data_IF_969247654905
#
_entry.id   IF_969247654905
#
_cell.length_a   1.000
_cell.length_b   1.000
_cell.length_c   1.000
_cell.angle_alpha   90.00
_cell.angle_beta   90.00
_cell.angle_gamma   90.00
#
_symmetry.space_group_name_H-M   'P 1'
#
loop_
_entity.id
_entity.type
_entity.pdbx_description
1 polymer ?
#
# COMPACT_ATOMS: atom_id res chain seq x y z
N UNK A 1 11.35 -34.47 8.96
CA UNK A 1 10.55 -34.89 10.40
C UNK A 1 11.19 -33.89 11.65
N UNK A 2 12.10 -33.00 11.98
CA UNK A 2 12.50 -32.12 12.65
C UNK A 2 11.69 -31.49 13.22
N UNK A 3 11.15 -31.13 14.65
CA UNK A 3 10.12 -30.02 15.13
C UNK A 3 11.18 -29.05 15.52
N UNK A 4 10.75 -27.72 14.94
CA UNK A 4 10.80 -26.43 15.01
C UNK A 4 9.99 -25.83 16.03
N UNK A 5 10.38 -25.00 17.22
CA UNK A 5 9.83 -24.30 18.08
C UNK A 5 9.97 -22.71 17.72
N UNK A 6 8.31 -21.96 17.63
CA UNK A 6 8.72 -20.91 17.65
C UNK A 6 7.92 -19.82 18.30
N UNK A 7 8.38 -18.70 18.94
CA UNK A 7 8.00 -17.70 19.42
C UNK A 7 7.58 -16.53 18.78
N UNK A 8 6.33 -15.80 19.48
CA UNK A 8 5.93 -14.66 18.97
C UNK A 8 5.37 -13.81 20.50
N UNK A 9 7.01 -13.09 20.59
CA UNK A 9 6.35 -11.92 21.78
C UNK A 9 6.02 -10.81 21.58
N UNK A 10 5.46 -10.04 22.25
CA UNK A 10 4.26 -8.98 21.83
C UNK A 10 4.51 -8.37 23.03
N UNK A 11 5.02 -6.81 23.24
CA UNK A 11 5.72 -6.08 23.96
C UNK A 11 4.80 -4.86 24.30
N UNK A 12 4.26 -4.43 24.97
CA UNK A 12 3.78 -3.41 25.37
C UNK A 12 4.37 -2.24 25.95
N UNK A 13 4.97 -1.66 25.13
CA UNK A 13 5.77 -0.18 25.24
C UNK A 13 5.07 1.02 25.97
N UNK A 14 3.94 0.98 26.03
CA UNK A 14 2.71 2.43 26.14
C UNK A 14 2.14 2.56 27.52
N UNK A 15 1.82 3.81 27.92
CA UNK A 15 1.91 3.56 29.45
C UNK A 15 -0.01 3.27 30.07
N UNK A 16 -0.61 2.88 28.58
CA UNK A 16 -1.90 2.47 28.65
C UNK A 16 -1.49 0.75 28.66
N UNK A 17 -2.72 -0.08 29.10
CA UNK A 17 -3.02 -1.81 28.78
C UNK A 17 -3.43 -1.68 26.98
N UNK A 18 -2.96 -2.81 26.56
CA UNK A 18 -3.20 -2.92 25.26
C UNK A 18 -4.20 -3.55 24.61
N UNK A 19 -5.85 -3.43 24.40
CA UNK A 19 -6.92 -4.31 24.37
C UNK A 19 -6.88 -4.81 23.27
N UNK A 20 -7.40 -6.04 22.80
CA UNK A 20 -7.57 -6.86 21.37
C UNK A 20 -6.45 -6.79 20.43
N UNK A 21 -5.59 -7.02 21.22
CA UNK A 21 -4.21 -6.79 20.19
C UNK A 21 -4.25 -7.97 18.87
N UNK A 22 -4.30 -7.88 17.74
CA UNK A 22 -4.20 -8.90 16.83
C UNK A 22 -3.01 -9.50 16.53
N UNK A 23 -2.50 -10.26 16.80
CA UNK A 23 -1.29 -10.98 15.59
C UNK A 23 -1.03 -11.58 14.15
N UNK A 24 -0.32 -11.26 13.63
CA UNK A 24 -1.26 -12.26 12.18
C UNK A 24 0.60 -12.83 11.69
N UNK A 25 0.17 -13.70 11.98
CA UNK A 25 1.67 -14.95 11.55
C UNK A 25 1.90 -15.26 9.87
N UNK A 26 3.07 -15.25 9.15
CA UNK A 26 3.02 -15.95 7.71
C UNK A 26 4.06 -16.61 7.98
N UNK A 27 4.02 -17.67 7.25
CA UNK A 27 4.58 -18.77 7.20
C UNK A 27 4.63 -19.57 5.73
N UNK A 28 6.09 -19.80 5.46
CA UNK A 28 5.53 -20.73 3.65
C UNK A 28 6.39 -21.75 3.95
N UNK A 29 6.43 -22.75 5.27
CA UNK A 29 6.41 -23.89 5.38
C UNK A 29 5.28 -24.45 4.91
N UNK A 30 5.15 -26.02 3.98
CA UNK A 30 4.53 -26.67 3.84
C UNK A 30 3.28 -27.41 4.35
N UNK A 31 4.09 -27.81 5.70
CA UNK A 31 3.47 -28.56 7.00
C UNK A 31 2.57 -27.50 7.63
N UNK A 32 2.21 -28.02 8.36
CA UNK A 32 0.85 -27.12 9.83
C UNK A 32 1.83 -26.59 10.83
N UNK A 33 1.29 -25.38 10.79
CA UNK A 33 2.28 -24.66 11.94
C UNK A 33 1.19 -24.63 13.19
N UNK A 34 1.36 -25.01 14.48
CA UNK A 34 0.38 -25.44 15.17
C UNK A 34 0.98 -24.55 16.45
N UNK A 35 -0.19 -23.66 16.93
CA UNK A 35 -0.38 -23.03 17.97
C UNK A 35 -0.65 -23.80 19.27
N UNK A 36 0.36 -23.28 19.85
CA UNK A 36 0.41 -24.08 21.71
C UNK A 36 -0.95 -22.76 22.75
N UNK A 37 -2.04 -23.40 22.70
CA UNK A 37 -2.83 -22.78 23.08
C UNK A 37 -2.81 -21.75 24.38
N UNK A 38 -3.11 -21.06 24.81
CA UNK A 38 -2.74 -20.43 26.58
C UNK A 38 -4.29 -19.46 26.73
N UNK A 39 -3.96 -19.16 27.82
CA UNK A 39 -4.98 -18.17 28.58
C UNK A 39 -4.75 -16.91 27.99
N UNK A 40 -5.77 -16.13 28.01
CA UNK A 40 -5.87 -14.94 27.30
C UNK A 40 -5.69 -14.83 25.77
N UNK A 41 -5.15 -15.24 25.02
CA UNK A 41 -5.30 -15.49 23.56
C UNK A 41 -5.90 -16.55 22.90
N UNK A 42 -6.75 -16.11 21.73
CA UNK A 42 -7.96 -16.50 20.80
C UNK A 42 -7.18 -17.23 19.42
N UNK A 43 -7.39 -18.29 19.21
CA UNK A 43 -6.73 -18.32 17.75
C UNK A 43 -7.53 -17.98 16.88
N UNK A 44 -7.33 -17.32 15.68
CA UNK A 44 -9.09 -17.36 15.14
C UNK A 44 -8.73 -18.72 13.71
N UNK A 45 -8.07 -19.44 13.48
CA UNK A 45 -8.00 -20.12 12.26
C UNK A 45 -7.22 -19.43 10.95
N UNK A 46 -6.94 -18.68 10.98
CA UNK A 46 -6.39 -18.12 9.49
C UNK A 46 -4.58 -17.59 9.86
N UNK A 47 -4.13 -18.08 10.83
CA UNK A 47 -2.54 -17.70 11.50
C UNK A 47 -2.98 -16.29 11.75
N UNK A 48 -3.96 -15.63 12.66
CA UNK A 48 -4.16 -14.88 13.13
C UNK A 48 -4.65 -15.26 14.63
N UNK A 49 -4.69 -14.29 15.66
CA UNK A 49 -4.33 -14.30 17.19
C UNK A 49 -4.59 -13.46 17.93
N UNK A 50 -5.84 -13.25 18.69
CA UNK A 50 -6.02 -12.12 19.20
C UNK A 50 -5.55 -12.11 20.55
N UNK A 51 -4.70 -11.52 21.31
CA UNK A 51 -4.34 -11.32 22.73
C UNK A 51 -5.48 -10.41 23.27
N UNK A 52 -5.97 -10.80 24.18
CA UNK A 52 -7.16 -10.33 25.06
C UNK A 52 -6.24 -8.59 25.37
N UNK A 53 -5.54 -8.76 26.28
CA UNK A 53 -5.05 -7.84 26.83
C UNK A 53 -3.18 -7.90 26.83
N UNK A 54 -2.45 -6.88 26.59
CA UNK A 54 -1.62 -6.60 27.12
C UNK A 54 -0.84 -5.34 28.06
N UNK A 55 -0.63 -5.86 29.01
CA UNK A 55 -0.61 -5.17 30.11
C UNK A 55 0.77 -3.67 30.01
N UNK A 56 0.52 -2.65 30.14
CA UNK A 56 1.24 -1.50 30.15
C UNK A 56 2.83 -2.29 31.28
N UNK A 57 3.96 -1.83 29.87
CA UNK A 57 5.19 -2.42 30.05
C UNK A 57 5.56 -4.07 30.13
N UNK A 58 4.55 -4.70 29.72
CA UNK A 58 4.53 -6.09 30.10
C UNK A 58 4.40 -6.79 28.35
N UNK A 59 4.56 -8.31 28.25
CA UNK A 59 4.78 -8.81 27.27
C UNK A 59 3.74 -9.83 27.49
N UNK A 60 3.14 -10.27 25.90
CA UNK A 60 2.88 -11.78 26.19
C UNK A 60 3.39 -12.61 24.91
N UNK A 61 4.00 -13.90 25.21
CA UNK A 61 4.37 -14.70 24.67
C UNK A 61 3.69 -15.92 23.98
N UNK A 62 3.31 -15.88 22.40
CA UNK A 62 2.55 -16.93 21.99
C UNK A 62 3.67 -18.13 21.24
N UNK A 63 3.76 -19.42 21.29
CA UNK A 63 4.21 -20.49 21.37
C UNK A 63 3.67 -21.32 19.93
N UNK A 64 4.55 -21.88 19.41
CA UNK A 64 4.42 -22.50 18.20
C UNK A 64 4.98 -23.84 17.57
N UNK A 65 5.05 -24.75 17.07
CA UNK A 65 5.42 -25.97 16.50
C UNK A 65 4.99 -26.18 15.52
N UNK A 66 6.46 -26.66 14.66
CA UNK A 66 6.11 -26.97 13.57
C UNK A 66 6.80 -27.97 13.16
N UNK A 67 6.34 -29.27 12.07
CA UNK A 67 7.99 -30.53 11.86
C UNK A 67 7.47 -30.22 10.23
N UNK A 68 9.35 -30.06 9.54
CA UNK A 68 9.65 -30.08 9.02
C UNK A 68 8.97 -31.35 8.17
N UNK A 69 8.88 -30.82 7.32
CA UNK A 69 8.00 -32.13 5.92
C UNK A 69 9.14 -31.83 4.47
N UNK A 70 8.47 -33.16 3.95
CA UNK A 70 9.46 -33.10 2.73
C UNK A 70 8.28 -32.38 1.74
N UNK A 71 9.20 -31.53 1.07
CA UNK A 71 8.52 -30.24 -0.01
C UNK A 71 9.00 -28.87 0.74
N UNK A 72 9.40 -28.62 2.32
CA UNK A 72 9.71 -28.13 2.85
C UNK A 72 11.15 -26.92 1.61
N UNK A 73 11.01 -25.67 1.20
CA UNK A 73 12.55 -25.06 1.14
C UNK A 73 14.24 -25.53 1.63
N UNK A 74 15.03 -24.99 1.49
CA UNK A 74 16.36 -25.20 2.16
C UNK A 74 15.98 -24.37 3.61
N UNK A 75 14.95 -23.26 3.13
CA UNK A 75 14.96 -22.28 4.52
C UNK A 75 13.76 -22.25 4.39
N UNK A 76 12.82 -22.35 5.62
CA UNK A 76 11.57 -21.88 5.99
C UNK A 76 11.23 -20.27 6.76
N UNK A 77 10.85 -19.23 6.09
CA UNK A 77 10.58 -18.23 5.99
C UNK A 77 9.18 -17.94 7.26
N UNK A 78 9.73 -16.95 8.22
CA UNK A 78 8.45 -16.64 8.84
C UNK A 78 8.64 -15.32 9.55
N UNK A 79 7.43 -14.76 9.23
CA UNK A 79 7.40 -13.36 9.84
C UNK A 79 6.14 -13.31 10.29
N UNK A 80 6.06 -11.89 11.30
CA UNK A 80 4.72 -11.79 12.52
C UNK A 80 4.62 -10.38 12.29
N UNK A 81 3.36 -9.82 12.55
CA UNK A 81 2.51 -8.52 12.27
C UNK A 81 1.96 -8.36 13.82
N UNK A 82 2.30 -7.39 14.01
CA UNK A 82 0.79 -6.96 15.10
C UNK A 82 -0.18 -6.04 13.76
N UNK A 83 -1.59 -6.80 13.88
CA UNK A 83 -2.49 -5.93 13.53
C UNK A 83 -3.39 -4.79 14.17
N UNK A 84 -3.16 -3.65 14.54
CA UNK A 84 -4.49 -3.00 14.92
C UNK A 84 -5.79 -3.53 14.54
N UNK A 85 -6.46 -3.64 15.55
CA UNK A 85 -8.39 -3.83 15.47
C UNK A 85 -8.54 -2.59 13.96
N UNK A 86 -8.25 -3.06 12.55
CA UNK A 86 -8.21 -2.35 11.74
C UNK A 86 -9.19 -1.19 11.48
N UNK A 87 -8.73 0.00 11.66
CA UNK A 87 -9.76 0.90 11.81
C UNK A 87 -10.97 1.11 11.03
N UNK A 88 -12.11 1.02 11.84
CA UNK A 88 -13.46 0.92 11.38
C UNK A 88 -13.86 1.37 10.11
N UNK A 89 -12.98 2.23 9.48
CA UNK A 89 -13.47 2.51 8.13
C UNK A 89 -12.04 2.22 7.13
N UNK A 90 -12.27 2.64 6.39
CA UNK A 90 -11.14 2.33 4.68
C UNK A 90 -11.50 3.85 4.23
N UNK A 91 -10.14 4.42 3.75
CA UNK A 91 -10.79 6.11 3.21
C UNK A 91 -9.47 5.29 1.24
N UNK A 92 -10.15 5.70 0.13
CA UNK A 92 -9.10 5.56 -1.10
C UNK A 92 -9.37 6.96 -1.61
N UNK A 93 -8.02 7.37 -2.12
CA UNK A 93 -8.58 8.52 -3.25
C UNK A 93 -7.98 7.98 -4.78
N UNK A 94 -8.50 8.38 -5.09
CA UNK A 94 -8.25 8.25 -7.06
C UNK A 94 -8.55 9.23 -7.87
N UNK A 95 -7.79 9.45 -9.03
CA UNK A 95 -8.00 10.67 -10.04
C UNK A 95 -8.43 9.90 -11.32
N UNK A 96 -9.39 10.74 -12.40
CA UNK A 96 -9.80 9.76 -13.77
C UNK A 96 -8.47 10.26 -14.32
N UNK A 97 -7.35 11.03 -13.76
CA UNK A 97 -6.11 10.78 -14.85
C UNK A 97 -5.15 11.51 -13.95
N UNK A 98 -3.51 11.27 -13.93
CA UNK A 98 -2.71 11.65 -13.68
C UNK A 98 -1.50 12.50 -14.04
N UNK A 99 -1.99 12.88 -15.25
CA UNK A 99 -1.59 13.85 -16.61
C UNK A 99 -2.36 14.72 -16.99
N UNK A 100 -2.34 16.26 -16.46
CA UNK A 100 -3.59 16.73 -16.81
C UNK A 100 -3.03 18.14 -17.31
N UNK A 101 -2.70 18.42 -18.50
CA UNK A 101 -2.71 20.21 -19.29
C UNK A 101 -3.31 21.49 -18.23
N UNK A 102 -3.08 22.77 -18.83
CA UNK A 102 -3.69 23.65 -18.00
C UNK A 102 -5.06 23.80 -18.66
N UNK A 103 -5.77 24.03 -18.08
CA UNK A 103 -7.62 24.16 -18.31
C UNK A 103 -8.39 23.23 -18.64
N UNK A 104 -7.04 21.16 -18.38
CA UNK A 104 -8.23 20.37 -17.94
C UNK A 104 -8.39 20.25 -16.75
N UNK A 105 -9.58 19.73 -16.84
CA UNK A 105 -10.49 18.70 -15.58
C UNK A 105 -9.96 17.87 -14.91
N UNK A 106 -9.28 17.68 -14.07
CA UNK A 106 -9.28 16.66 -12.93
C UNK A 106 -10.70 16.00 -12.33
N UNK A 107 -11.21 14.59 -12.31
CA UNK A 107 -12.34 14.44 -11.10
C UNK A 107 -11.37 13.80 -10.11
N UNK A 108 -11.73 14.17 -8.79
CA UNK A 108 -11.10 13.23 -7.81
C UNK A 108 -12.57 12.05 -7.31
N UNK A 109 -11.90 11.43 -6.56
CA UNK A 109 -13.12 10.64 -5.90
C UNK A 109 -12.03 10.13 -4.89
N UNK A 110 -12.87 9.94 -3.78
CA UNK A 110 -12.71 9.94 -2.28
C UNK A 110 -13.66 9.06 -1.68
N UNK A 111 -13.70 7.51 -2.14
CA UNK A 111 -13.87 6.32 -1.19
C UNK A 111 -13.69 6.29 0.67
N UNK A 112 -14.99 5.85 0.92
CA UNK A 112 -15.48 5.68 2.48
C UNK A 112 -15.61 4.74 2.70
N UNK A 113 -15.26 3.84 3.26
CA UNK A 113 -15.72 2.40 3.84
C UNK A 113 -15.75 2.39 5.19
N UNK A 114 -17.14 1.28 5.36
CA UNK A 114 -17.25 1.20 6.83
C UNK A 114 -17.39 -0.37 6.72
N UNK A 115 -15.63 -0.36 7.47
CA UNK A 115 -15.76 -2.06 7.95
C UNK A 115 -16.16 -2.59 9.29
N UNK A 116 -16.87 -1.58 9.97
CA UNK A 116 -17.39 -1.97 11.21
C UNK A 116 -18.30 -2.32 11.23
N UNK A 117 -18.93 -3.66 12.05
CA UNK A 117 -20.56 -4.46 12.35
C UNK A 117 -21.27 -3.26 12.76
N UNK A 118 -21.28 -2.13 13.11
CA UNK A 118 -22.43 -0.89 13.53
C UNK A 118 -22.36 -0.11 12.56
N UNK A 119 -23.39 0.86 12.57
CA UNK A 119 -23.28 2.21 11.40
C UNK A 119 -22.45 3.51 12.19
N UNK A 120 -21.59 3.86 11.32
CA UNK A 120 -21.00 5.27 11.56
C UNK A 120 -22.03 6.48 11.30
N UNK A 121 -21.72 6.98 12.09
CA UNK A 121 -22.29 8.57 12.09
C UNK A 121 -21.31 9.96 12.15
N UNK A 122 -22.09 10.88 11.30
CA UNK A 122 -21.03 12.45 11.50
C UNK A 122 -19.57 11.93 11.23
N UNK A 123 -19.25 11.44 10.11
CA UNK A 123 -17.83 11.20 9.40
C UNK A 123 -17.58 12.50 8.90
N UNK A 124 -16.51 13.66 9.20
CA UNK A 124 -16.12 14.74 8.50
C UNK A 124 -14.86 13.92 7.48
N UNK A 125 -14.76 14.56 6.22
CA UNK A 125 -13.80 14.45 5.43
C UNK A 125 -13.25 15.17 4.94
N UNK A 126 -12.14 15.32 5.20
CA UNK A 126 -11.12 16.75 4.39
C UNK A 126 -10.09 16.53 3.38
N UNK A 127 -10.08 17.83 2.62
CA UNK A 127 -9.17 17.06 1.39
C UNK A 127 -8.04 18.17 1.72
N UNK A 128 -6.74 17.69 1.64
CA UNK A 128 -5.43 18.73 1.21
C UNK A 128 -5.03 18.46 0.58
N UNK A 129 -4.58 19.74 -0.22
CA UNK A 129 -3.77 19.82 -1.41
C UNK A 129 -2.86 21.06 -1.78
N UNK A 130 -2.10 21.13 -2.65
CA UNK A 130 -1.61 22.27 -3.51
C UNK A 130 -1.90 22.96 -4.25
N UNK A 131 -3.42 22.76 -4.32
CA UNK A 131 -3.86 23.64 -6.07
C UNK A 131 -3.89 25.05 -5.42
N UNK A 132 -4.07 25.96 -6.70
CA UNK A 132 -3.69 27.25 -6.88
C UNK A 132 -4.79 27.98 -7.43
N UNK A 133 -5.88 26.90 -7.63
CA UNK A 133 -7.49 27.15 -8.13
C UNK A 133 -8.19 26.63 -6.89
N UNK A 134 -9.59 26.89 -6.80
CA UNK A 134 -10.63 26.52 -5.91
C UNK A 134 -10.99 25.17 -6.90
N UNK A 135 -11.92 24.32 -5.82
CA UNK A 135 -12.08 22.79 -5.99
C UNK A 135 -13.84 22.77 -6.45
N UNK A 136 -14.34 22.45 -7.46
CA UNK A 136 -15.62 22.40 -7.19
C UNK A 136 -16.36 20.84 -6.91
N UNK A 137 -16.51 21.19 -5.34
CA UNK A 137 -17.15 20.58 -4.77
C UNK A 137 -18.70 20.80 -4.57
N UNK A 138 -19.37 19.40 -4.27
CA UNK A 138 -20.80 19.26 -4.29
C UNK A 138 -21.53 18.46 -3.35
N UNK A 139 -22.74 18.72 -3.02
CA UNK A 139 -23.81 17.58 -2.12
C UNK A 139 -23.52 16.64 -2.98
N UNK A 140 -23.73 15.30 -2.70
CA UNK A 140 -24.20 14.06 -3.37
C UNK A 140 -25.03 12.82 -2.30
N UNK A 141 -24.86 11.71 -3.03
CA UNK A 141 -25.82 10.79 -2.27
C UNK A 141 -25.20 10.25 -1.04
N UNK A 142 -25.70 10.70 -0.09
CA UNK A 142 -24.94 10.34 1.29
C UNK A 142 -24.63 11.25 2.12
N UNK A 143 -23.90 12.30 1.36
CA UNK A 143 -23.09 13.41 2.07
C UNK A 143 -23.33 14.53 1.43
N UNK A 144 -22.97 16.09 2.57
CA UNK A 144 -23.43 17.49 1.91
C UNK A 144 -21.77 17.94 2.52
N UNK A 145 -21.50 18.87 1.35
CA UNK A 145 -20.37 19.82 0.77
C UNK A 145 -20.58 20.74 1.88
N UNK A 146 -19.59 20.82 2.88
CA UNK A 146 -19.58 21.91 4.22
C UNK A 146 -19.00 23.50 3.43
N UNK A 147 -18.21 23.15 2.30
CA UNK A 147 -17.49 24.20 1.54
C UNK A 147 -15.84 23.56 2.44
N UNK A 148 -14.80 24.85 2.03
CA UNK A 148 -13.23 24.69 2.52
C UNK A 148 -13.03 23.02 2.05
N UNK A 149 -13.14 22.96 1.30
CA UNK A 149 -12.85 21.44 0.80
C UNK A 149 -13.02 20.16 1.42
N UNK A 150 -14.37 20.10 2.49
CA UNK A 150 -15.16 19.30 3.21
C UNK A 150 -16.11 19.13 2.93
N UNK A 151 -16.60 17.52 3.33
CA UNK A 151 -17.77 16.98 3.57
C UNK A 151 -18.17 16.31 4.68
N UNK A 152 -19.79 16.21 4.96
CA UNK A 152 -20.22 15.16 6.00
C UNK A 152 -21.07 13.97 5.41
N UNK A 153 -20.52 12.74 5.81
CA UNK A 153 -21.56 12.04 6.09
C UNK A 153 -22.14 11.80 6.91
N UNK A 154 -23.47 12.12 6.93
CA UNK A 154 -24.30 12.11 8.19
C UNK A 154 -24.76 10.32 8.95
N UNK A 155 -24.47 9.33 7.83
CA UNK A 155 -24.66 7.91 8.04
C UNK A 155 -23.48 7.28 7.22
N UNK A 156 -23.04 6.17 7.68
CA UNK A 156 -22.60 5.68 6.80
C UNK A 156 -22.82 3.40 7.31
N UNK A 157 -23.46 2.86 6.80
CA UNK A 157 -23.90 1.96 7.14
C UNK A 157 -22.88 0.49 6.92
N UNK A 158 -23.13 -0.43 8.42
CA UNK A 158 -21.77 -1.42 8.11
C UNK A 158 -21.81 -1.76 6.95
N UNK A 159 -20.37 -2.36 6.38
CA UNK A 159 -19.76 -2.77 5.17
C UNK A 159 -20.28 -1.89 3.64
N UNK A 160 -21.11 -0.40 3.64
CA UNK A 160 -21.10 -0.03 2.77
C UNK A 160 -20.09 0.82 2.70
N UNK A 161 -20.31 2.04 1.45
CA UNK A 161 -19.07 2.85 1.36
C UNK A 161 -19.98 4.21 0.61
N UNK A 162 -19.02 5.51 0.62
CA UNK A 162 -19.86 5.98 -0.09
C UNK A 162 -18.63 6.92 -1.04
N UNK A 163 -18.73 7.55 -2.21
CA UNK A 163 -18.10 7.94 -3.22
C UNK A 163 -18.30 9.47 -3.40
N UNK A 164 -17.29 10.45 -2.97
CA UNK A 164 -17.54 11.73 -2.53
C UNK A 164 -16.68 11.95 -3.94
N UNK A 165 -17.18 12.75 -4.97
CA UNK A 165 -16.94 13.12 -6.32
C UNK A 165 -16.40 15.03 -6.20
N UNK A 166 -15.43 15.37 -6.43
CA UNK A 166 -15.24 16.95 -6.94
C UNK A 166 -14.22 16.94 -8.41
N UNK A 167 -14.08 17.96 -8.44
CA UNK A 167 -13.64 18.65 -9.84
C UNK A 167 -12.48 19.60 -9.38
N UNK A 168 -10.94 19.48 -9.89
CA UNK A 168 -10.27 20.86 -10.23
C UNK A 168 -9.75 20.55 -11.78
N UNK A 169 -9.49 22.29 -12.16
CA UNK A 169 -9.22 22.80 -13.43
C UNK A 169 -7.84 23.47 -13.02
N UNK A 170 -7.08 22.14 -13.81
CA UNK A 170 -5.59 22.50 -13.91
C UNK A 170 -5.36 24.00 -14.07
N UNK A 171 -4.32 24.58 -12.90
CA UNK A 171 -4.15 25.96 -13.49
C UNK A 171 -2.68 26.33 -14.04
N UNK A 172 -2.57 27.33 -14.59
CA UNK A 172 -0.88 27.59 -15.27
C UNK A 172 -0.29 27.92 -13.98
N UNK A 173 -0.92 28.47 -13.08
CA UNK A 173 0.45 28.65 -12.01
C UNK A 173 0.65 27.83 -10.94
N UNK A 174 -0.17 26.47 -11.35
CA UNK A 174 -0.08 25.05 -10.85
C UNK A 174 1.58 24.41 -10.82
N UNK A 175 1.71 23.95 -9.63
CA UNK A 175 3.05 23.26 -9.80
C UNK A 175 3.06 22.58 -10.57
N UNK A 176 4.52 21.34 -11.04
CA UNK A 176 4.58 20.66 -11.94
C UNK A 176 3.80 19.06 -11.86
N UNK A 177 3.49 19.09 -10.32
CA UNK A 177 3.32 18.37 -9.65
C UNK A 177 1.71 18.80 -8.51
N UNK A 178 0.48 18.20 -8.91
CA UNK A 178 0.03 18.70 -7.88
C UNK A 178 0.04 17.38 -6.89
N UNK A 179 -0.36 18.25 -5.58
CA UNK A 179 0.01 17.20 -4.40
C UNK A 179 -1.83 16.76 -4.10
N UNK A 180 -2.29 15.51 -3.33
CA UNK A 180 -3.37 15.69 -3.15
C UNK A 180 -3.88 14.83 -2.04
N UNK A 181 -4.10 14.96 -1.01
CA UNK A 181 -4.36 13.60 0.01
C UNK A 181 -6.06 13.81 0.36
N UNK A 182 -7.12 12.76 1.14
CA UNK A 182 -7.76 13.14 2.01
C UNK A 182 -7.63 12.50 3.24
N UNK A 183 -8.41 12.87 4.58
CA UNK A 183 -8.71 12.40 5.33
C UNK A 183 -10.54 12.08 6.22
N UNK A 184 -10.08 11.14 7.01
CA UNK A 184 -11.47 10.97 7.51
C UNK A 184 -11.80 10.99 8.82
N UNK A 185 -12.24 11.48 9.73
CA UNK A 185 -12.14 12.08 10.64
C UNK A 185 -14.06 12.11 11.60
N UNK A 186 -13.52 10.69 12.42
CA UNK A 186 -14.84 10.34 13.45
C UNK A 186 -14.76 9.54 14.57
N UNK A 187 -15.56 10.05 15.76
CA UNK A 187 -15.78 9.13 16.92
C UNK A 187 -16.71 8.02 16.74
N UNK A 188 -16.40 6.64 17.52
CA UNK A 188 -16.68 4.80 17.42
C UNK A 188 -15.97 4.33 18.62
N UNK A 189 -17.20 3.88 19.50
CA UNK A 189 -16.70 2.96 20.72
C UNK A 189 -15.86 4.21 21.63
N UNK A 190 -16.03 5.43 21.88
CA UNK A 190 -15.04 6.30 22.52
C UNK A 190 -14.23 6.24 22.21
N UNK A 191 -13.46 5.91 20.87
CA UNK A 191 -12.04 6.61 20.37
C UNK A 191 -12.58 7.41 19.37
N UNK A 192 -11.72 8.27 19.01
CA UNK A 192 -11.59 9.28 18.15
C UNK A 192 -10.72 8.92 16.92
N UNK A 193 -11.08 8.65 15.59
CA UNK A 193 -10.16 8.59 14.63
C UNK A 193 -9.73 9.31 13.55
N UNK A 194 -8.57 9.10 13.13
CA UNK A 194 -8.53 10.48 11.70
C UNK A 194 -7.68 9.60 11.02
N UNK A 195 -8.17 9.19 10.03
CA UNK A 195 -7.47 8.48 9.02
C UNK A 195 -7.04 8.58 7.60
N UNK A 196 -5.99 8.99 7.00
CA UNK A 196 -5.62 9.36 6.03
C UNK A 196 -5.88 8.42 4.87
N UNK A 197 -6.22 8.99 3.77
CA UNK A 197 -5.87 8.39 2.38
C UNK A 197 -4.60 8.13 2.24
N UNK A 198 -4.66 7.40 1.27
CA UNK A 198 -3.31 7.31 0.21
C UNK A 198 -3.17 8.40 -0.63
N UNK A 199 -1.99 9.12 -1.15
CA UNK A 199 -1.69 10.21 -1.72
C UNK A 199 -2.25 9.90 -3.12
N UNK A 200 -2.49 10.94 -3.76
CA UNK A 200 -3.05 10.86 -5.36
C UNK A 200 -2.33 12.60 -5.80
N UNK A 201 -1.49 12.53 -7.01
CA UNK A 201 -0.49 13.21 -7.75
C UNK A 201 -1.14 13.27 -8.98
N UNK A 202 -1.11 14.43 -9.60
CA UNK A 202 -1.51 14.77 -10.88
C UNK A 202 -0.47 15.78 -11.43
N UNK A 203 0.43 15.21 -12.43
CA UNK A 203 1.43 15.86 -13.21
C UNK A 203 0.70 17.18 -13.75
N UNK A 204 1.66 17.76 -13.97
CA UNK A 204 1.19 19.29 -14.93
C UNK A 204 2.73 18.75 -16.48
N UNK A 205 2.29 18.52 -17.09
CA UNK A 205 3.08 18.25 -18.39
C UNK A 205 3.38 19.79 -19.13
N UNK A 206 4.93 20.02 -19.05
CA UNK A 206 5.51 21.08 -20.13
C UNK A 206 5.81 20.40 -21.73
N UNK A 207 4.60 21.22 -22.37
CA UNK A 207 4.63 20.81 -24.17
C UNK A 207 5.73 20.74 -24.75
N UNK A 208 6.09 19.65 -25.33
CA UNK A 208 7.24 19.40 -26.51
C UNK A 208 7.96 18.33 -25.40
N UNK A 209 7.83 17.74 -24.66
CA UNK A 209 8.84 16.70 -23.83
C UNK A 209 8.06 15.72 -23.64
N UNK A 210 8.61 14.00 -23.73
CA UNK A 210 7.65 13.05 -22.91
C UNK A 210 7.41 13.04 -21.38
N UNK A 211 6.38 13.02 -20.76
CA UNK A 211 6.72 12.88 -19.27
C UNK A 211 5.94 11.54 -18.91
N UNK A 212 6.34 11.07 -17.99
CA UNK A 212 6.35 9.87 -17.04
C UNK A 212 5.81 9.90 -15.50
N UNK A 213 4.73 8.85 -14.93
CA UNK A 213 4.02 9.31 -13.54
C UNK A 213 4.02 7.79 -13.36
N UNK A 214 4.20 7.69 -12.26
CA UNK A 214 3.97 6.45 -11.71
C UNK A 214 3.27 6.50 -10.16
N UNK A 215 2.13 5.67 -10.14
CA UNK A 215 1.36 5.19 -9.03
C UNK A 215 1.31 3.77 -8.38
N UNK A 216 1.10 3.55 -7.47
CA UNK A 216 0.66 2.27 -6.66
C UNK A 216 -0.52 2.26 -6.27
N UNK A 217 -1.66 1.39 -5.98
CA UNK A 217 -3.08 1.15 -5.38
C UNK A 217 -2.84 1.46 -4.17
N UNK A 218 -1.87 1.29 -3.76
CA UNK A 218 -1.60 0.87 -2.08
C UNK A 218 -0.48 1.68 -1.48
N UNK A 219 -0.26 2.42 -0.37
CA UNK A 219 0.88 3.08 0.33
C UNK A 219 1.29 2.08 1.36
N UNK A 220 0.57 0.85 1.90
CA UNK A 220 1.12 -0.02 2.70
C UNK A 220 0.44 -1.59 2.56
N UNK A 221 1.14 -3.08 2.23
CA UNK A 221 0.77 -3.73 2.10
C UNK A 221 1.33 -4.93 3.20
N UNK A 222 0.97 -5.82 3.14
CA UNK A 222 1.52 -6.91 3.63
C UNK A 222 1.69 -8.25 2.88
N UNK A 223 2.43 -8.82 3.28
CA UNK A 223 2.71 -10.73 2.99
C UNK A 223 1.91 -10.86 1.71
N UNK A 224 1.90 -11.46 0.79
CA UNK A 224 0.80 -12.18 0.13
C UNK A 224 -0.41 -11.30 -0.26
N UNK A 225 -0.30 -9.81 -0.20
CA UNK A 225 -1.28 -9.07 -1.03
C UNK A 225 -0.22 -8.49 -2.23
N UNK A 226 -1.46 -8.09 -2.95
CA UNK A 226 -1.03 -7.42 -4.73
C UNK A 226 -0.85 -6.31 -4.43
N UNK A 227 -0.24 -5.58 -4.94
CA UNK A 227 -0.13 -3.92 -5.01
C UNK A 227 -0.27 -4.25 -6.14
N UNK A 228 -0.60 -3.03 -7.14
CA UNK A 228 -1.01 -2.68 -8.40
C UNK A 228 -0.41 -1.28 -8.73
N UNK A 229 1.04 -2.04 -9.98
CA UNK A 229 1.73 -0.27 -10.16
C UNK A 229 0.64 0.14 -11.19
N UNK A 230 0.80 1.55 -11.80
CA UNK A 230 0.48 1.89 -12.65
C UNK A 230 1.12 3.06 -13.52
N UNK A 231 1.94 2.83 -14.49
CA UNK A 231 2.41 3.67 -15.23
C UNK A 231 1.93 4.58 -16.39
N UNK A 232 1.89 6.07 -16.32
CA UNK A 232 1.29 6.68 -17.47
C UNK A 232 2.79 7.76 -18.40
N UNK A 233 2.57 7.29 -19.24
CA UNK A 233 3.41 7.76 -20.39
C UNK A 233 2.67 9.35 -21.41
N UNK A 234 3.05 10.13 -21.05
CA UNK A 234 2.54 11.37 -21.39
C UNK A 234 3.64 11.88 -22.97
N UNK A 235 3.01 11.75 -24.32
CA UNK A 235 3.90 12.09 -24.98
C UNK A 235 3.18 13.98 -25.40
N UNK A 236 4.51 14.65 -24.99
CA UNK A 236 3.91 16.19 -25.42
C UNK A 236 4.48 16.59 -26.45
N UNK A 237 5.03 15.74 -27.61
CA UNK A 237 5.70 15.97 -28.37
C UNK A 237 5.01 16.23 -29.45
N UNK A 238 5.21 17.07 -30.86
CA UNK A 238 3.87 17.38 -32.03
C UNK A 238 3.65 16.03 -32.69
N UNK A 239 4.21 14.96 -32.52
CA UNK A 239 4.86 13.36 -33.46
C UNK A 239 4.41 11.89 -32.49
N UNK A 240 3.66 11.42 -33.29
CA UNK A 240 3.73 9.96 -32.58
C UNK A 240 5.24 9.52 -32.38
N UNK A 241 5.09 8.76 -31.27
CA UNK A 241 6.91 7.95 -30.54
C UNK A 241 6.29 6.64 -30.67
N UNK A 242 7.15 5.54 -31.11
CA UNK A 242 6.99 4.04 -31.08
C UNK A 242 7.54 3.51 -30.60
N UNK A 243 7.81 2.26 -30.47
CA UNK A 243 8.49 1.41 -30.27
C UNK A 243 9.37 1.71 -28.43
N UNK A 244 8.51 2.69 -27.61
CA UNK A 244 8.56 3.11 -26.30
C UNK A 244 9.27 1.71 -25.45
N UNK A 245 10.38 1.40 -24.56
CA UNK A 245 10.85 0.48 -23.40
C UNK A 245 10.53 0.98 -22.29
N UNK A 246 9.63 0.41 -21.75
CA UNK A 246 9.65 0.57 -19.70
C UNK A 246 10.26 -0.35 -19.33
N UNK A 247 11.02 0.13 -18.43
CA UNK A 247 12.09 -0.89 -17.54
C UNK A 247 11.45 -0.39 -16.26
N UNK A 248 11.54 -1.54 -15.36
CA UNK A 248 11.18 -1.39 -13.85
C UNK A 248 12.56 -1.47 -12.81
N UNK A 249 13.03 -0.79 -12.19
CA UNK A 249 13.54 -0.71 -11.12
C UNK A 249 13.00 -0.84 -9.40
N UNK A 250 13.69 -1.67 -8.87
CA UNK A 250 12.54 -2.18 -7.63
C UNK A 250 13.55 -2.57 -6.88
N UNK A 251 13.31 -3.16 -5.60
CA UNK A 251 14.12 -3.68 -3.98
C UNK A 251 13.55 -5.05 -4.19
N UNK A 252 12.33 -5.33 -4.86
CA UNK A 252 11.59 -6.46 -4.04
C UNK A 252 12.17 -7.64 -3.88
N UNK A 253 11.62 -8.80 -3.22
CA UNK A 253 12.70 -10.03 -2.88
C UNK A 253 11.79 -10.68 -4.35
N UNK A 254 10.85 -10.45 -5.02
CA UNK A 254 10.43 -11.53 -6.23
C UNK A 254 10.56 -10.77 -7.45
N UNK A 255 9.22 -11.19 -8.45
CA UNK A 255 9.71 -10.48 -9.79
C UNK A 255 8.05 -10.09 -9.77
N UNK A 256 8.05 -8.83 -10.74
CA UNK A 256 7.05 -8.18 -11.03
C UNK A 256 5.96 -9.37 -12.05
N UNK A 257 4.68 -9.21 -12.00
CA UNK A 257 3.60 -9.49 -12.76
C UNK A 257 3.48 -8.88 -13.76
N UNK A 258 3.76 -8.70 -15.12
CA UNK A 258 3.86 -8.28 -16.60
C UNK A 258 2.69 -8.75 -17.24
N UNK A 259 2.31 -8.31 -18.05
CA UNK A 259 1.07 -9.01 -18.97
C UNK A 259 1.18 -7.91 -20.02
N UNK A 260 0.49 -8.48 -21.14
CA UNK A 260 0.31 -7.79 -22.00
C UNK A 260 -1.12 -7.04 -22.27
N UNK A 261 -1.09 -5.99 -22.61
CA UNK A 261 -2.02 -4.68 -22.30
C UNK A 261 -2.65 -4.22 -23.58
N UNK A 262 -3.46 -3.53 -23.84
CA UNK A 262 -4.11 -2.22 -24.98
C UNK A 262 -2.48 -1.60 -25.42
N UNK A 263 -2.08 -2.25 -26.69
CA UNK A 263 -1.00 -1.13 -27.00
C UNK A 263 0.63 -1.50 -26.52
N UNK A 264 0.37 -2.64 -25.57
CA UNK A 264 1.95 -2.65 -25.30
C UNK A 264 1.92 -3.98 -25.04
N UNK A 265 3.11 -5.35 -24.65
CA UNK A 265 3.42 -6.28 -24.54
C UNK A 265 4.57 -6.28 -23.97
N UNK A 266 4.60 -7.35 -22.34
CA UNK A 266 5.59 -7.75 -22.12
C UNK A 266 6.06 -8.65 -22.03
N UNK A 267 7.52 -8.38 -22.54
CA UNK A 267 8.63 -9.42 -22.47
C UNK A 267 10.09 -9.34 -21.73
N UNK A 268 10.46 -10.10 -21.63
CA UNK A 268 11.84 -10.77 -21.19
C UNK A 268 12.20 -9.22 -19.64
N UNK A 269 11.12 -9.14 -19.20
CA UNK A 269 11.14 -8.19 -17.74
C UNK A 269 11.01 -6.75 -18.53
N UNK A 270 10.57 -6.05 -19.49
CA UNK A 270 10.57 -5.32 -20.27
C UNK A 270 8.63 -5.06 -20.66
N UNK A 271 8.39 -3.64 -20.85
CA UNK A 271 7.10 -2.94 -21.44
C UNK A 271 7.46 -2.63 -22.52
N UNK A 272 7.09 -3.33 -23.88
CA UNK A 272 7.40 -2.75 -25.23
C UNK A 272 6.02 -1.96 -25.54
N UNK A 273 6.14 -0.40 -25.55
CA UNK A 273 4.64 0.19 -25.96
C UNK A 273 4.59 0.25 -27.88
N UNK A 274 3.90 0.07 -28.43
CA UNK A 274 3.95 0.24 -30.31
C UNK A 274 4.20 1.61 -30.40
N UNK A 275 2.78 2.47 -29.80
CA UNK A 275 2.77 3.58 -30.14
C UNK A 275 2.07 4.80 -29.13
N UNK A 276 2.80 6.10 -29.00
CA UNK A 276 2.12 6.90 -27.95
C UNK A 276 1.89 8.09 -29.26
N UNK A 277 0.24 8.63 -29.45
CA UNK A 277 0.40 9.38 -30.18
C UNK A 277 0.66 10.98 -29.76
N UNK A 278 0.64 11.88 -30.38
CA UNK A 278 1.71 12.96 -30.50
C UNK A 278 0.21 13.70 -29.66
N UNK A 279 0.39 14.46 -28.44
CA UNK A 279 -0.30 14.48 -27.32
C UNK A 279 -1.15 13.53 -26.76
N UNK A 280 -0.94 12.48 -26.96
CA UNK A 280 -1.33 11.45 -26.19
C UNK A 280 -0.70 11.00 -25.02
N UNK A 281 -1.67 9.53 -24.50
CA UNK A 281 -0.74 8.61 -23.29
C UNK A 281 -1.01 7.14 -23.90
N UNK A 282 0.02 6.69 -23.21
CA UNK A 282 0.15 5.18 -22.50
C UNK A 282 0.20 4.82 -21.04
N UNK A 283 -0.51 3.99 -21.14
CA UNK A 283 -1.12 3.38 -19.28
C UNK A 283 -0.67 1.81 -19.76
N UNK A 284 0.34 1.34 -18.55
CA UNK A 284 0.96 0.56 -18.78
C UNK A 284 0.75 -0.06 -16.81
N UNK A 285 0.37 -1.24 -16.56
CA UNK A 285 -0.52 -1.68 -15.54
C UNK A 285 0.69 -3.05 -15.33
N UNK A 286 1.08 -3.43 -14.11
CA UNK A 286 1.55 -4.56 -13.66
C UNK A 286 1.26 -5.16 -12.13
N UNK A 287 1.99 -5.96 -11.91
CA UNK A 287 1.08 -6.28 -10.06
C UNK A 287 2.55 -6.44 -9.58
N UNK A 288 2.41 -6.89 -8.50
CA UNK A 288 3.57 -7.56 -7.34
C UNK A 288 2.62 -8.17 -6.24
N UNK A 289 3.18 -9.24 -5.94
CA UNK A 289 2.54 -9.68 -4.35
C UNK A 289 3.88 -9.94 -3.77
N UNK A 290 3.44 -9.49 -2.58
CA UNK A 290 4.39 -9.18 -2.18
C UNK A 290 4.93 -10.42 -0.83
N UNK A 291 6.36 -10.58 -0.64
CA UNK A 291 6.67 -11.21 -0.56
C UNK A 291 7.09 -11.68 1.28
N UNK A 292 7.45 -12.37 2.17
CA UNK A 292 7.41 -13.13 3.26
C UNK A 292 9.08 -12.24 3.15
N UNK A 293 10.21 -12.45 2.44
CA UNK A 293 10.96 -11.89 2.33
C UNK A 293 11.54 -10.14 1.94
N UNK A 294 10.16 -9.82 1.68
CA UNK A 294 10.52 -8.61 2.06
C UNK A 294 10.16 -7.80 3.01
N UNK A 295 9.50 -8.46 4.08
CA UNK A 295 9.55 -7.77 5.48
C UNK A 295 10.69 -6.71 5.76
N UNK A 296 12.00 -7.80 5.92
CA UNK A 296 13.26 -6.85 6.42
C UNK A 296 13.27 -5.49 5.52
N UNK A 297 12.70 -5.77 4.72
CA UNK A 297 12.90 -4.17 3.86
C UNK A 297 12.00 -3.00 3.93
N UNK A 298 11.13 -3.68 5.11
CA UNK A 298 10.06 -2.38 5.38
C UNK A 298 9.33 -1.49 4.37
N UNK A 299 10.36 -1.12 3.15
CA UNK A 299 9.97 0.25 1.91
C UNK A 299 10.00 -0.76 1.14
N UNK A 300 9.40 -0.74 -0.07
CA UNK A 300 9.53 -1.41 -1.32
C UNK A 300 9.31 -0.10 -2.17
N UNK A 301 10.42 0.14 -2.79
CA UNK A 301 10.88 0.98 -3.54
C UNK A 301 10.68 0.96 -5.33
N UNK A 302 10.06 1.63 -6.43
CA UNK A 302 9.94 1.51 -7.05
C UNK A 302 10.00 2.06 -7.90
N UNK A 303 10.79 2.71 -9.51
CA UNK A 303 10.99 3.85 -9.99
C UNK A 303 11.07 2.73 -11.21
N UNK A 304 9.69 3.44 -12.57
CA UNK A 304 10.17 3.33 -13.89
C UNK A 304 10.72 4.46 -14.82
N UNK A 305 11.37 3.81 -15.86
CA UNK A 305 12.27 4.69 -16.83
C UNK A 305 11.61 4.11 -18.10
N UNK A 306 11.34 5.28 -18.71
CA UNK A 306 10.96 4.94 -20.16
C UNK A 306 12.30 5.44 -21.10
N UNK A 307 12.29 4.50 -21.59
CA UNK A 307 13.29 4.29 -22.91
C UNK A 307 12.50 4.92 -24.06
N UNK A 308 12.49 6.39 -24.74
CA UNK A 308 12.09 6.97 -25.86
C UNK A 308 12.83 7.01 -26.76
N UNK A 309 12.68 6.52 -28.31
CA UNK A 309 13.61 6.43 -29.58
C UNK A 309 13.47 7.49 -29.78
N UNK A 310 14.92 8.15 -30.40
CA UNK A 310 15.23 9.38 -30.99
C UNK A 310 14.67 9.66 -31.89
N UNK A 311 14.30 10.83 -32.48
CA UNK A 311 13.44 10.90 -33.73
C UNK A 311 13.46 10.53 -35.42
N UNK A 312 15.05 10.49 -35.17
CA UNK A 312 15.59 10.08 -36.25
C UNK A 312 16.63 8.79 -36.02
N UNK A 313 16.64 8.00 -37.39
CA UNK A 313 17.53 6.44 -37.14
C UNK A 313 19.26 7.05 -36.76
N UNK A 314 19.27 6.72 -35.50
CA UNK A 314 20.83 6.84 -34.96
C UNK A 314 20.92 7.84 -34.16
N UNK A 315 19.49 8.80 -33.82
CA UNK A 315 19.95 9.33 -32.45
C UNK A 315 19.65 8.37 -31.27
N UNK A 316 20.38 8.90 -30.44
CA UNK A 316 20.06 8.36 -29.13
C UNK A 316 18.59 8.43 -28.25
N UNK A 317 18.58 7.18 -27.61
CA UNK A 317 17.29 7.12 -26.90
C UNK A 317 17.51 8.44 -25.96
N UNK A 318 16.42 8.46 -25.64
CA UNK A 318 15.98 9.66 -24.13
C UNK A 318 15.24 8.51 -23.53
N UNK A 319 15.98 8.76 -21.82
CA UNK A 319 15.93 8.12 -20.94
C UNK A 319 14.94 9.00 -19.62
N UNK A 320 13.57 8.73 -19.15
CA UNK A 320 13.29 9.66 -18.25
C UNK A 320 12.70 9.02 -17.25
N UNK A 321 12.97 9.05 -15.99
CA UNK A 321 12.41 8.07 -14.72
C UNK A 321 11.17 8.63 -14.52
N UNK A 322 10.61 7.89 -14.15
CA UNK A 322 9.09 8.35 -13.19
C UNK A 322 9.86 8.82 -11.85
N UNK A 323 8.46 9.46 -11.15
CA UNK A 323 8.57 9.58 -9.87
C UNK A 323 8.76 8.13 -8.98
N UNK A 324 9.47 7.65 -7.82
CA UNK A 324 9.47 7.09 -7.01
C UNK A 324 8.34 6.75 -6.24
N UNK A 325 7.93 5.62 -6.12
CA UNK A 325 6.85 5.20 -5.59
C UNK A 325 7.19 3.93 -4.80
N UNK A 326 6.61 4.28 -2.96
CA UNK A 326 7.25 3.76 -1.97
C UNK A 326 5.96 2.96 -1.67
N UNK A 327 5.99 1.55 -1.17
CA UNK A 327 4.83 1.04 -0.41
C UNK A 327 5.75 0.60 0.64
N UNK A 328 5.07 0.95 2.03
CA UNK A 328 5.02 0.27 3.62
C UNK A 328 4.78 -1.76 3.57
N UNK A 329 6.06 -2.07 3.63
CA UNK A 329 5.41 -3.62 4.21
C UNK A 329 6.26 -3.83 5.74
N UNK A 330 4.64 -3.90 6.27
CA UNK A 330 4.78 -4.18 8.02
C UNK A 330 5.85 -5.08 8.57
N UNK A 331 6.01 -5.33 9.44
CA UNK A 331 6.62 -6.50 10.39
C UNK A 331 8.07 -5.56 11.29
N UNK A 332 8.42 -6.93 11.60
CA UNK A 332 9.28 -6.85 12.67
C UNK A 332 10.00 -5.15 12.63
N UNK A 333 9.78 -5.04 13.70
CA UNK A 333 10.68 -3.24 14.25
C UNK A 333 9.73 -2.37 13.48
N UNK A 334 8.35 -2.16 13.41
CA UNK A 334 7.59 -1.19 13.40
C UNK A 334 7.04 -0.65 13.91
N UNK A 335 6.50 0.34 14.95
CA UNK A 335 5.78 0.52 16.03
C UNK A 335 4.84 0.68 15.32
N UNK A 336 4.33 -0.13 16.18
CA UNK A 336 2.21 0.65 15.79
C UNK A 336 1.85 1.41 16.73
N UNK A 337 1.90 2.44 16.34
CA UNK A 337 0.58 3.61 17.42
C UNK A 337 -0.69 3.02 17.41
N UNK A 338 -1.06 2.69 18.80
CA UNK A 338 -2.46 2.30 19.63
C UNK A 338 -2.46 3.59 20.37
N UNK A 339 -4.18 3.60 20.20
CA UNK A 339 -4.49 5.03 20.51
C UNK A 339 -4.12 5.07 21.58
N UNK A 340 -3.45 4.61 22.95
CA UNK A 340 -3.57 4.41 24.38
C UNK A 340 -2.04 3.85 24.57
N UNK A 341 -0.86 2.97 23.53
CA UNK A 341 0.41 2.05 23.98
C UNK A 341 0.72 2.66 22.14
N UNK A 342 2.14 1.92 22.53
CA UNK A 342 3.34 1.66 21.97
C UNK A 342 3.23 0.08 21.68
N UNK A 343 3.56 -0.58 20.72
CA UNK A 343 3.61 -2.03 20.97
C UNK A 343 5.09 -2.25 19.66
N UNK A 344 5.94 -3.02 19.77
CA UNK A 344 7.04 -3.03 19.19
C UNK A 344 7.33 -4.60 18.92
N UNK A 345 7.34 -5.14 17.73
CA UNK A 345 7.65 -6.44 17.37
C UNK A 345 9.33 -6.77 17.37
N UNK A 346 10.01 -7.64 17.72
CA UNK A 346 11.61 -7.62 17.50
C UNK A 346 11.45 -8.94 17.07
N UNK A 347 12.59 -9.65 16.12
CA UNK A 347 12.07 -11.24 15.97
C UNK A 347 13.90 -11.25 15.88
N UNK A 348 14.40 -12.59 16.49
CA UNK A 348 15.82 -12.87 16.61
C UNK A 348 16.38 -14.03 16.28
N UNK A 349 16.44 -14.58 15.52
CA UNK A 349 17.15 -16.23 15.64
C UNK A 349 18.30 -16.34 16.48
N UNK A 350 18.69 -17.47 17.09
CA UNK A 350 19.92 -18.11 17.47
C UNK A 350 21.37 -18.36 16.59
N UNK A 351 21.24 -18.87 15.46
CA UNK A 351 22.10 -18.91 14.37
C UNK A 351 21.66 -18.39 12.93
N UNK A 352 22.73 -18.11 12.65
CA UNK A 352 22.43 -17.38 11.06
C UNK A 352 22.97 -18.55 10.10
N UNK A 353 23.29 -19.26 10.34
CA UNK A 353 23.25 -20.89 9.36
C UNK A 353 23.32 -21.84 10.21
N UNK A 354 22.34 -22.86 9.32
CA UNK A 354 21.88 -23.82 9.70
C UNK A 354 22.10 -24.93 8.78
N UNK A 355 22.41 -26.51 9.20
CA UNK A 355 22.70 -27.42 8.27
C UNK A 355 21.66 -28.26 8.76
N UNK A 356 20.83 -29.34 7.72
CA UNK A 356 19.65 -30.55 8.00
C UNK A 356 19.60 -31.02 9.34
N UNK A 357 18.97 -30.69 9.94
CA UNK A 357 19.28 -31.41 11.32
C UNK A 357 19.32 -30.50 12.37
N UNK A 358 19.92 -29.38 12.45
CA UNK A 358 19.58 -27.79 13.28
C UNK A 358 18.54 -27.64 13.88
N UNK A 359 18.38 -27.14 15.13
CA UNK A 359 17.62 -26.50 15.68
C UNK A 359 17.75 -25.05 15.60
N UNK A 360 16.92 -24.75 15.50
CA UNK A 360 16.69 -23.22 14.92
C UNK A 360 15.76 -22.47 15.97
N UNK A 361 16.40 -21.58 17.51
CA UNK A 361 15.19 -20.83 17.86
C UNK A 361 14.86 -19.88 17.65
N UNK A 362 13.81 -19.16 16.87
CA UNK A 362 13.67 -17.54 16.89
C UNK A 362 12.41 -17.03 18.12
N UNK A 363 13.46 -16.05 18.55
CA UNK A 363 12.58 -15.14 19.36
C UNK A 363 12.12 -14.06 18.88
N UNK A 364 10.80 -13.49 19.14
CA UNK A 364 10.56 -12.38 18.62
C UNK A 364 10.15 -11.86 20.37
N UNK A 365 11.07 -10.04 20.25
CA UNK A 365 10.47 -9.82 21.39
C UNK A 365 9.60 -8.50 20.80
#
# INVERSE_FOLDING_TARGET
GDTLNYTITVKNNGKGDAENVMVKDFFDGKGTLNFVAMDGVTDNGDNTYTIASVKAGESVTLNFTYVVVDGDAPEVLNAAVITTPKPSTDIVKSADKHIAKVNEIVTYTITVKNNSKDTLTNLLVSDTNNFKGEIEGKDGKGYTYNGDKTWTIATLESGKSIDITYTYTMQANDASVIENTADVRYSYNGSDYDIPSNPVDVEKPDDGVVTIFKTADKTKAEPNEVVTYTVTIHNGKNYDIKNVRLTDANNFAGKIEGVDGAGYKFTNGEFVIDKIPAGGDAVVRYTYTVQIADVPTKILENVATAHVPGKNPGDPDEEIPSNKVDVEVPGDGTHVDVPEGKLEIVKSVDKTEAKVGDTLNYTIT
#
